data_IF_955731049821
#
_entry.id   IF_955731049821
#
_cell.length_a   1.000
_cell.length_b   1.000
_cell.length_c   1.000
_cell.angle_alpha   90.00
_cell.angle_beta   90.00
_cell.angle_gamma   90.00
#
_symmetry.space_group_name_H-M   'P 1'
#
loop_
_entity.id
_entity.type
_entity.pdbx_description
1 polymer ?
#
# COMPACT_ATOMS: atom_id res chain seq x y z
N UNK A 1 8.83 -6.48 -6.08
CA UNK A 1 7.25 -6.08 -6.18
C UNK A 1 7.31 -6.27 -7.81
N UNK A 2 8.49 -5.78 -8.21
CA UNK A 2 8.48 -6.28 -10.16
C UNK A 2 8.76 -7.73 -10.64
N UNK A 3 9.25 -8.43 -9.48
CA UNK A 3 8.92 -10.14 -9.75
C UNK A 3 7.70 -10.01 -9.69
N UNK A 4 6.55 -9.49 -8.58
CA UNK A 4 5.43 -10.05 -8.33
C UNK A 4 4.36 -10.18 -9.70
N UNK A 5 4.60 -8.38 -10.06
CA UNK A 5 3.89 -8.06 -11.10
C UNK A 5 4.44 -8.99 -12.24
N UNK A 6 5.29 -9.26 -12.60
CA UNK A 6 5.86 -10.32 -13.83
C UNK A 6 5.13 -11.79 -13.41
N UNK A 7 5.64 -12.19 -12.52
CA UNK A 7 4.35 -13.40 -12.30
C UNK A 7 3.19 -13.78 -12.52
N UNK A 8 2.36 -12.03 -12.49
CA UNK A 8 1.05 -12.02 -13.08
C UNK A 8 0.62 -11.51 -14.10
N UNK A 9 1.87 -11.11 -15.25
CA UNK A 9 1.55 -10.68 -16.26
C UNK A 9 1.10 -9.25 -16.34
N UNK A 10 1.51 -8.47 -15.35
CA UNK A 10 1.43 -7.34 -14.86
C UNK A 10 2.61 -6.34 -15.52
N UNK A 11 2.71 -5.91 -16.83
CA UNK A 11 3.72 -5.07 -17.31
C UNK A 11 3.56 -4.15 -17.49
N UNK A 12 4.48 -2.83 -17.03
CA UNK A 12 4.48 -1.50 -16.94
C UNK A 12 5.59 -1.11 -16.40
N UNK A 13 5.86 0.47 -16.40
CA UNK A 13 6.86 1.02 -15.81
C UNK A 13 6.62 1.35 -14.04
N UNK A 14 7.55 1.58 -13.70
CA UNK A 14 7.25 1.69 -11.80
C UNK A 14 6.17 2.40 -11.47
N UNK A 15 5.47 3.49 -12.01
CA UNK A 15 4.31 4.16 -11.44
C UNK A 15 3.59 3.80 -11.99
N UNK A 16 3.38 2.60 -13.12
CA UNK A 16 2.04 2.22 -13.93
C UNK A 16 1.93 0.84 -12.79
N UNK A 17 2.58 0.17 -12.86
CA UNK A 17 2.72 -1.25 -11.40
C UNK A 17 2.04 -0.67 -10.14
N UNK A 18 2.70 0.51 -9.51
CA UNK A 18 2.04 0.77 -8.60
C UNK A 18 0.82 1.39 -8.27
N UNK A 19 0.38 2.01 -9.92
CA UNK A 19 -0.96 2.43 -9.80
C UNK A 19 -2.05 2.00 -10.55
N UNK A 20 -1.55 -0.10 -10.70
CA UNK A 20 -2.46 -0.70 -11.18
C UNK A 20 -3.09 -1.78 -10.07
N UNK A 21 -4.67 -1.16 -10.50
CA UNK A 21 -5.33 -1.82 -9.50
C UNK A 21 -5.11 -3.65 -8.86
N UNK A 22 -5.09 -4.22 -10.71
CA UNK A 22 -4.65 -5.71 -10.35
C UNK A 22 -3.63 -5.78 -8.90
N UNK A 23 -2.71 -5.26 -9.09
CA UNK A 23 -1.17 -5.14 -8.19
C UNK A 23 -1.71 -4.70 -6.92
N UNK A 24 -2.86 -3.80 -6.40
CA UNK A 24 -3.54 -3.69 -5.54
C UNK A 24 -4.01 -4.57 -4.52
N UNK A 25 -4.62 -5.61 -5.66
CA UNK A 25 -5.32 -6.58 -5.19
C UNK A 25 -4.33 -8.04 -4.74
N UNK A 26 -3.54 -7.58 -5.54
CA UNK A 26 -2.44 -9.15 -5.37
C UNK A 26 -1.28 -8.68 -4.38
N UNK A 27 -1.30 -7.53 -3.99
CA UNK A 27 -0.43 -7.32 -2.76
C UNK A 27 -1.00 -7.78 -1.53
N UNK A 28 -3.10 -7.40 -1.22
CA UNK A 28 -3.75 -7.34 -0.09
C UNK A 28 -3.63 -9.06 0.29
N UNK A 29 -4.34 -9.74 -1.22
CA UNK A 29 -4.08 -11.04 -1.16
C UNK A 29 -2.76 -11.66 -0.16
N UNK A 30 -1.68 -11.31 -0.96
CA UNK A 30 -0.45 -12.10 0.13
C UNK A 30 -0.49 -11.10 1.73
N UNK A 31 -0.91 -10.34 2.23
CA UNK A 31 -1.20 -9.28 3.10
C UNK A 31 -1.93 -10.47 3.82
N UNK A 32 -3.13 -10.78 3.50
CA UNK A 32 -4.47 -11.48 3.89
C UNK A 32 -3.70 -13.15 4.34
N UNK A 33 -2.58 -13.90 3.34
CA UNK A 33 -2.18 -14.87 3.34
C UNK A 33 -1.18 -15.23 4.91
N UNK A 34 -0.65 -14.38 4.90
CA UNK A 34 0.69 -14.01 5.48
C UNK A 34 -0.15 -13.53 7.08
N UNK A 35 -1.06 -13.00 7.08
CA UNK A 35 -2.09 -12.57 8.39
C UNK A 35 -2.59 -14.01 8.64
N UNK A 36 -3.01 -14.56 8.01
CA UNK A 36 -4.06 -15.44 7.95
C UNK A 36 -3.03 -16.61 8.52
N UNK A 37 -1.78 -16.78 8.59
CA UNK A 37 -0.77 -17.62 8.92
C UNK A 37 -0.40 -17.72 9.95
N UNK A 38 -0.27 -15.90 10.54
CA UNK A 38 0.34 -15.79 12.14
C UNK A 38 -0.82 -15.46 13.01
N UNK A 39 -2.32 -16.39 12.08
CA UNK A 39 -3.51 -15.93 13.11
C UNK A 39 -4.14 -14.44 13.65
N UNK A 40 -3.64 -13.71 13.17
CA UNK A 40 -4.30 -12.38 13.42
C UNK A 40 -5.83 -12.38 13.30
N UNK A 41 -6.18 -11.78 14.21
CA UNK A 41 -7.75 -11.33 14.53
C UNK A 41 -8.03 -10.68 13.40
N UNK A 42 -9.50 -10.86 12.72
CA UNK A 42 -9.84 -10.37 11.13
C UNK A 42 -9.61 -8.54 11.15
N UNK A 43 -10.23 -8.08 12.12
CA UNK A 43 -10.11 -6.89 12.64
C UNK A 43 -9.07 -5.78 12.41
N UNK A 44 -7.45 -6.83 12.32
CA UNK A 44 -6.22 -6.20 12.18
C UNK A 44 -5.47 -6.24 11.43
N UNK A 45 -6.40 -7.37 10.08
CA UNK A 45 -5.92 -7.58 9.15
C UNK A 45 -7.21 -6.71 8.10
N UNK A 46 -6.12 -5.38 6.89
CA UNK A 46 -6.31 -4.64 6.14
C UNK A 46 -7.62 -5.43 5.09
N UNK A 47 -8.75 -4.64 4.53
CA UNK A 47 -9.51 -4.63 3.90
C UNK A 47 -9.46 -3.85 2.14
N UNK A 48 -8.62 -3.08 2.70
CA UNK A 48 -7.91 -2.00 1.43
C UNK A 48 -6.70 -1.45 1.21
N UNK A 49 -6.44 -1.28 0.62
CA UNK A 49 -4.60 -1.10 0.19
C UNK A 49 -4.52 0.11 -1.05
N UNK A 50 -3.72 0.89 -0.56
CA UNK A 50 -3.06 1.39 -2.02
C UNK A 50 -1.15 1.60 -2.06
N UNK A 51 -0.65 1.64 -2.97
CA UNK A 51 0.39 1.71 -3.91
C UNK A 51 1.01 3.11 -4.09
N UNK A 52 2.13 3.39 -3.27
CA UNK A 52 2.41 4.43 -3.43
C UNK A 52 3.89 4.25 -4.57
N UNK A 53 4.25 5.04 -5.41
CA UNK A 53 5.39 4.99 -6.46
C UNK A 53 6.54 5.83 -5.56
N UNK A 54 6.03 6.48 -5.43
CA UNK A 54 7.01 7.38 -4.50
C UNK A 54 7.08 6.96 -2.93
N UNK A 55 8.99 6.88 -2.50
CA UNK A 55 9.58 6.06 -1.25
C UNK A 55 9.10 7.42 -0.24
N UNK A 56 8.87 6.96 1.26
CA UNK A 56 9.13 7.47 2.13
C UNK A 56 10.83 7.92 2.63
N UNK A 57 10.80 9.11 2.83
CA UNK A 57 12.22 9.44 3.08
C UNK A 57 12.09 10.84 3.84
N UNK A 58 13.30 10.95 4.56
CA UNK A 58 13.15 12.68 5.40
C UNK A 58 12.74 13.63 4.49
N UNK A 59 13.37 13.61 3.78
CA UNK A 59 13.48 15.06 2.92
C UNK A 59 11.55 15.01 2.23
N UNK A 60 10.89 13.87 2.37
CA UNK A 60 9.13 14.05 1.90
C UNK A 60 8.68 14.55 2.80
N UNK A 61 8.99 14.16 4.32
CA UNK A 61 8.65 14.70 5.45
C UNK A 61 7.73 13.62 5.86
N UNK A 62 7.26 12.52 5.16
CA UNK A 62 6.88 11.50 5.79
C UNK A 62 7.63 10.84 6.71
N UNK A 63 8.63 10.38 7.00
CA UNK A 63 9.35 9.86 8.22
C UNK A 63 10.36 10.61 8.96
N UNK A 64 10.54 10.24 9.95
CA UNK A 64 11.69 10.94 10.92
C UNK A 64 13.09 10.57 10.20
N UNK A 65 13.75 11.20 10.41
CA UNK A 65 15.14 10.67 10.18
C UNK A 65 15.74 9.47 10.26
N UNK A 66 14.75 9.08 11.52
CA UNK A 66 15.34 7.70 11.90
C UNK A 66 13.92 6.58 11.11
N UNK A 67 13.64 6.80 10.17
CA UNK A 67 12.73 6.50 9.07
C UNK A 67 11.44 5.59 9.81
N UNK A 68 11.41 6.51 10.95
CA UNK A 68 10.03 6.52 12.23
C UNK A 68 8.42 7.16 11.11
N UNK A 69 7.33 6.54 11.12
CA UNK A 69 6.43 6.67 10.52
C UNK A 69 6.17 8.24 11.45
N UNK A 70 6.02 9.11 10.44
CA UNK A 70 4.96 10.89 10.76
C UNK A 70 3.62 10.50 10.50
N UNK A 71 2.61 9.70 11.32
CA UNK A 71 1.49 8.92 11.06
C UNK A 71 0.85 10.48 10.65
N UNK A 72 0.37 11.76 11.39
CA UNK A 72 -0.42 13.22 10.83
C UNK A 72 0.19 13.27 9.76
N UNK A 73 1.27 12.99 9.06
CA UNK A 73 1.29 13.59 7.79
C UNK A 73 0.82 12.38 6.98
N UNK A 74 1.62 11.37 7.00
CA UNK A 74 1.35 10.14 6.29
C UNK A 74 -0.28 10.52 5.76
N UNK A 75 -1.15 10.79 7.19
CA UNK A 75 -2.62 10.65 7.07
C UNK A 75 -3.09 11.69 5.98
N UNK A 76 -2.69 13.16 6.06
CA UNK A 76 -2.79 14.38 5.03
C UNK A 76 -2.42 13.82 3.96
N UNK A 77 -1.19 13.68 3.58
CA UNK A 77 -0.50 13.33 2.03
C UNK A 77 -1.53 12.33 1.88
N UNK A 78 -1.58 11.25 2.08
CA UNK A 78 -2.98 10.22 1.76
C UNK A 78 -4.62 10.44 1.68
N UNK A 79 -4.91 11.29 2.31
CA UNK A 79 -5.99 11.52 2.65
C UNK A 79 -6.97 10.94 1.11
N UNK A 80 -6.93 12.01 0.08
CA UNK A 80 -7.27 11.86 -1.05
C UNK A 80 -7.67 9.72 -1.48
N UNK A 81 -6.70 9.35 -1.21
CA UNK A 81 -6.73 7.67 -1.33
C UNK A 81 -7.47 6.86 -0.74
N UNK A 82 -7.57 7.80 1.23
CA UNK A 82 -7.96 6.83 1.99
C UNK A 82 -9.42 7.14 1.57
N UNK A 83 -9.66 8.56 1.71
CA UNK A 83 -11.46 8.70 0.88
C UNK A 83 -11.89 8.11 -0.58
N UNK A 84 -10.49 7.69 -1.53
CA UNK A 84 -11.51 7.27 -2.62
C UNK A 84 -11.84 5.42 -2.35
N UNK A 85 -11.04 5.21 -1.56
CA UNK A 85 -11.04 3.59 -0.89
C UNK A 85 -12.32 3.50 0.15
N UNK A 86 -12.27 4.64 1.06
CA UNK A 86 -13.80 4.82 1.71
C UNK A 86 -15.27 4.74 2.01
N UNK A 87 -14.81 6.49 1.10
CA UNK A 87 -15.79 7.13 0.76
C UNK A 87 -16.99 7.07 0.36
N UNK A 88 -16.88 6.47 -0.52
CA UNK A 88 -18.28 5.55 -1.30
C UNK A 88 -19.16 5.18 -0.03
N UNK A 89 -20.34 5.96 0.11
CA UNK A 89 -21.33 4.90 0.56
C UNK A 89 -22.28 4.86 -0.72
#
# INVERSE_FOLDING_TARGET
>A
MTELARKKGIVGEWEEICTHPDMEREVLREIKEVAANIKLQRFEIPVKVHLSPEPWTPETGLVTDAFKLKRKELKNHYLHHIERMYGGK
#
